data_IF_988708961221
#
_entry.id   IF_988708961221
#
_cell.length_a   1.000
_cell.length_b   1.000
_cell.length_c   1.000
_cell.angle_alpha   90.00
_cell.angle_beta   90.00
_cell.angle_gamma   90.00
#
_symmetry.space_group_name_H-M   'P 1'
#
loop_
_entity.id
_entity.type
_entity.pdbx_description
1 polymer ?
#
# COMPACT_ATOMS: atom_id res chain seq x y z
N UNK A 1 -1.74 40.73 118.68
CA UNK A 1 -1.59 39.47 119.43
C UNK A 1 -2.79 38.47 118.88
N UNK A 2 -2.70 38.08 117.88
CA UNK A 2 -3.72 37.03 117.31
C UNK A 2 -3.03 35.35 118.03
N UNK A 3 -4.22 35.20 118.91
CA UNK A 3 -4.14 34.06 119.28
C UNK A 3 -4.39 32.93 118.64
N UNK A 4 -3.18 32.25 117.89
CA UNK A 4 -2.98 30.84 117.82
C UNK A 4 -3.18 29.61 118.24
N UNK A 5 -4.49 28.92 117.14
CA UNK A 5 -5.13 28.16 117.95
C UNK A 5 -4.68 26.82 117.71
N UNK A 6 -4.31 25.95 118.38
CA UNK A 6 -3.75 24.69 117.88
C UNK A 6 -4.75 23.73 119.04
N UNK A 7 -5.20 22.37 118.60
CA UNK A 7 -5.61 20.77 119.30
C UNK A 7 -4.58 20.25 118.43
N UNK A 8 -3.99 19.58 119.71
CA UNK A 8 -3.30 18.41 119.33
C UNK A 8 -2.02 18.53 118.12
N UNK A 9 -1.46 19.56 118.06
CA UNK A 9 -0.73 20.42 117.03
C UNK A 9 -0.93 20.43 115.92
N UNK A 10 -1.99 20.27 115.66
CA UNK A 10 -2.01 20.72 114.16
C UNK A 10 -2.61 22.10 114.33
N UNK A 11 -2.29 23.34 113.22
CA UNK A 11 -2.77 24.55 112.64
C UNK A 11 -4.42 24.63 112.70
N UNK A 12 -5.16 25.05 113.36
CA UNK A 12 -6.27 25.02 112.95
C UNK A 12 -6.72 26.45 112.67
N UNK A 13 -7.34 26.53 111.15
CA UNK A 13 -7.34 28.27 110.43
C UNK A 13 -8.52 28.38 111.23
N UNK A 14 -7.91 29.86 111.96
CA UNK A 14 -9.62 30.37 112.97
C UNK A 14 -10.62 30.74 111.83
N UNK A 15 -11.86 30.91 112.22
CA UNK A 15 -13.00 30.40 111.54
C UNK A 15 -13.32 31.93 110.81
N UNK A 16 -12.75 32.86 111.12
CA UNK A 16 -13.19 34.47 110.24
C UNK A 16 -12.05 33.75 108.89
N UNK A 17 -11.08 32.97 109.02
CA UNK A 17 -10.56 33.13 107.67
C UNK A 17 -10.88 31.67 106.47
N UNK A 18 -11.67 31.15 107.38
CA UNK A 18 -12.41 29.76 106.55
C UNK A 18 -13.67 30.69 105.81
N UNK A 19 -14.22 31.63 106.56
CA UNK A 19 -15.16 32.20 105.91
C UNK A 19 -15.17 33.01 105.15
N UNK A 20 -14.06 33.76 104.78
CA UNK A 20 -13.56 34.63 103.95
C UNK A 20 -13.18 34.34 102.32
N UNK A 21 -12.08 32.33 102.41
CA UNK A 21 -12.31 31.82 101.72
C UNK A 21 -13.33 31.42 100.93
N UNK A 22 -14.36 30.93 101.85
CA UNK A 22 -15.34 30.34 100.89
C UNK A 22 -16.06 31.17 100.32
N UNK A 23 -16.28 32.38 100.74
CA UNK A 23 -16.88 33.93 100.23
C UNK A 23 -15.87 34.51 99.26
N UNK A 24 -14.85 34.15 98.96
CA UNK A 24 -14.51 34.66 97.91
C UNK A 24 -14.43 34.53 96.66
N UNK A 25 -15.34 35.45 95.58
CA UNK A 25 -15.61 34.93 94.74
C UNK A 25 -14.90 35.47 93.14
N UNK A 26 -13.22 35.52 93.80
CA UNK A 26 -12.19 35.89 93.10
C UNK A 26 -11.67 34.52 93.02
N UNK A 27 -11.38 33.41 93.76
CA UNK A 27 -10.97 32.43 93.44
C UNK A 27 -12.17 31.14 93.32
N UNK A 28 -13.36 31.01 93.58
CA UNK A 28 -14.22 30.17 93.71
C UNK A 28 -15.14 30.35 92.35
N UNK A 29 -14.80 30.06 91.29
CA UNK A 29 -16.31 29.95 90.23
C UNK A 29 -17.40 30.37 90.55
N UNK A 30 -17.95 31.61 90.12
CA UNK A 30 -19.21 31.53 90.86
C UNK A 30 -20.66 30.90 89.98
N UNK A 31 -21.82 30.95 90.83
CA UNK A 31 -22.63 30.22 90.14
C UNK A 31 -22.95 30.93 88.62
N UNK A 32 -22.51 31.88 88.56
CA UNK A 32 -23.10 33.07 87.16
C UNK A 32 -22.42 32.42 86.48
N UNK A 33 -21.06 32.05 86.47
CA UNK A 33 -19.80 31.71 85.59
C UNK A 33 -20.20 30.23 85.21
N UNK A 34 -20.36 29.37 86.02
CA UNK A 34 -20.91 28.25 85.72
C UNK A 34 -21.95 28.25 85.31
N UNK A 35 -23.11 28.93 85.06
CA UNK A 35 -23.99 28.71 84.24
C UNK A 35 -23.24 29.37 82.82
N UNK A 36 -22.92 30.51 82.43
CA UNK A 36 -22.34 30.93 81.29
C UNK A 36 -21.30 29.89 80.69
N UNK A 37 -20.43 28.78 81.25
CA UNK A 37 -19.52 28.18 80.79
C UNK A 37 -20.80 26.74 80.54
N UNK A 38 -21.78 26.46 81.06
CA UNK A 38 -23.04 25.32 80.88
C UNK A 38 -23.70 25.78 79.73
N UNK A 39 -24.07 27.29 79.23
CA UNK A 39 -24.75 27.66 78.43
C UNK A 39 -23.60 27.55 77.03
N UNK A 40 -22.79 27.74 76.84
CA UNK A 40 -21.58 27.62 75.87
C UNK A 40 -21.24 26.17 75.15
N UNK A 41 -22.03 25.26 75.87
CA UNK A 41 -21.87 23.54 75.74
C UNK A 41 -23.24 22.94 75.60
N UNK A 42 -24.39 23.65 74.91
CA UNK A 42 -25.21 23.52 74.74
C UNK A 42 -25.55 22.75 73.35
N UNK A 43 -25.88 21.60 73.35
CA UNK A 43 -25.84 20.69 72.09
C UNK A 43 -26.92 21.42 71.50
N UNK A 44 -28.12 22.36 71.59
CA UNK A 44 -29.25 22.89 70.99
C UNK A 44 -28.84 24.04 70.39
N UNK A 45 -27.68 24.63 70.74
CA UNK A 45 -27.04 25.35 69.24
C UNK A 45 -25.86 25.49 68.59
N UNK A 46 -25.82 23.39 68.36
CA UNK A 46 -25.72 23.35 67.14
C UNK A 46 -26.35 23.03 65.98
N UNK A 47 -27.79 22.58 66.83
CA UNK A 47 -28.82 22.01 66.12
C UNK A 47 -29.16 23.32 65.31
N UNK A 48 -28.89 24.52 65.61
CA UNK A 48 -29.37 25.82 64.87
C UNK A 48 -28.20 26.38 63.56
N UNK A 49 -27.21 25.73 63.65
CA UNK A 49 -26.22 25.89 62.89
C UNK A 49 -25.86 24.81 61.36
N UNK A 50 -26.94 23.25 62.32
CA UNK A 50 -26.85 22.87 61.06
C UNK A 50 -27.97 22.53 60.99
N UNK A 51 -28.98 23.64 60.05
CA UNK A 51 -30.37 23.52 59.72
C UNK A 51 -30.21 22.41 58.74
N UNK A 52 -30.77 21.26 58.66
CA UNK A 52 -31.24 20.14 58.31
C UNK A 52 -32.08 20.45 56.88
N UNK A 53 -32.87 21.85 57.18
CA UNK A 53 -33.72 22.22 56.07
C UNK A 53 -32.73 22.88 54.76
N UNK A 54 -32.11 23.51 55.24
CA UNK A 54 -31.14 24.39 54.30
C UNK A 54 -30.38 23.31 53.61
N UNK A 55 -30.15 22.45 54.07
CA UNK A 55 -29.06 20.78 53.73
C UNK A 55 -29.97 20.33 52.61
N UNK A 56 -31.40 19.73 52.63
CA UNK A 56 -32.21 19.59 51.95
C UNK A 56 -32.74 20.19 51.19
N UNK A 57 -32.98 21.57 51.44
CA UNK A 57 -32.85 22.59 50.24
C UNK A 57 -32.10 22.83 48.89
N UNK A 58 -30.48 22.61 49.81
CA UNK A 58 -29.62 22.70 49.08
C UNK A 58 -29.28 21.05 48.35
N UNK A 59 -29.70 20.21 48.65
CA UNK A 59 -29.76 19.00 48.21
C UNK A 59 -30.45 18.65 46.88
N UNK A 60 -31.61 19.24 47.02
CA UNK A 60 -33.15 19.12 46.42
C UNK A 60 -32.95 20.49 45.24
N UNK A 61 -31.78 21.17 45.61
CA UNK A 61 -31.52 22.54 44.37
C UNK A 61 -31.25 22.07 43.18
N UNK A 62 -32.39 21.79 42.13
CA UNK A 62 -32.25 21.57 40.53
C UNK A 62 -31.36 23.01 39.74
N UNK A 63 -31.34 23.71 40.43
CA UNK A 63 -30.20 24.91 39.57
C UNK A 63 -28.89 24.39 40.36
N UNK A 64 -28.65 24.29 41.03
CA UNK A 64 -27.18 23.40 41.76
C UNK A 64 -27.05 22.76 41.45
N UNK A 65 -27.66 21.60 41.34
CA UNK A 65 -27.49 19.90 40.93
C UNK A 65 -28.32 19.41 40.64
N UNK A 66 -27.31 18.74 39.14
CA UNK A 66 -28.12 17.67 38.13
C UNK A 66 -29.33 17.11 38.87
N UNK A 67 -30.31 16.88 38.32
CA UNK A 67 -31.41 16.12 38.39
C UNK A 67 -31.02 14.90 38.08
N UNK A 68 -32.25 13.66 38.90
CA UNK A 68 -31.49 12.15 38.16
C UNK A 68 -31.95 11.66 36.77
N UNK A 69 -33.07 12.54 36.47
CA UNK A 69 -33.46 12.68 34.72
C UNK A 69 -32.29 13.13 34.09
N UNK A 70 -31.93 14.03 34.30
CA UNK A 70 -30.53 14.51 33.03
C UNK A 70 -29.80 13.78 33.55
N UNK A 71 -29.12 13.35 34.48
CA UNK A 71 -28.44 12.02 34.19
C UNK A 71 -28.51 11.02 33.87
N UNK A 72 -29.46 10.74 33.61
CA UNK A 72 -30.34 9.38 32.98
C UNK A 72 -29.95 10.01 31.59
N UNK A 73 -30.38 10.98 30.86
CA UNK A 73 -30.50 11.64 29.73
C UNK A 73 -28.86 11.74 29.28
N UNK A 74 -28.19 11.93 30.08
CA UNK A 74 -27.03 12.62 29.51
C UNK A 74 -26.44 11.01 29.39
N UNK A 75 -26.65 9.98 30.52
CA UNK A 75 -25.89 8.72 30.41
C UNK A 75 -25.92 8.01 28.76
N UNK A 76 -27.64 7.98 29.18
CA UNK A 76 -28.30 7.61 27.41
C UNK A 76 -27.78 7.94 26.52
N UNK A 77 -27.18 9.22 26.25
CA UNK A 77 -26.63 9.95 24.84
C UNK A 77 -25.24 9.17 24.38
N UNK A 78 -24.53 8.95 25.48
CA UNK A 78 -23.29 8.18 25.59
C UNK A 78 -23.63 7.18 25.06
N UNK A 79 -24.35 6.46 25.44
CA UNK A 79 -24.37 4.94 25.28
C UNK A 79 -24.48 4.32 23.58
N UNK A 80 -24.96 5.92 23.04
CA UNK A 80 -25.86 5.60 21.65
C UNK A 80 -24.44 5.96 20.41
N UNK A 81 -23.48 6.41 20.84
CA UNK A 81 -22.38 7.09 20.14
C UNK A 81 -21.43 6.41 18.94
N UNK A 82 -21.56 4.79 19.54
CA UNK A 82 -20.63 3.71 19.26
C UNK A 82 -21.35 2.26 19.92
N UNK A 83 -21.37 1.19 19.25
CA UNK A 83 -21.44 0.00 19.68
C UNK A 83 -20.86 -0.81 20.49
N UNK A 84 -20.76 -2.37 20.75
CA UNK A 84 -19.66 -2.84 21.71
C UNK A 84 -18.34 -2.82 20.97
N UNK A 85 -18.16 -3.08 19.37
CA UNK A 85 -16.81 -3.00 18.88
C UNK A 85 -16.67 -1.95 18.54
N UNK A 86 -17.14 -0.27 19.10
CA UNK A 86 -16.82 0.80 18.81
C UNK A 86 -17.16 1.37 17.44
N UNK A 87 -18.17 1.14 17.00
CA UNK A 87 -18.83 1.24 15.83
C UNK A 87 -19.77 2.21 15.62
N UNK A 88 -20.09 3.42 15.16
CA UNK A 88 -21.27 4.25 15.11
C UNK A 88 -21.64 3.93 14.05
N UNK A 89 -23.38 3.38 14.23
CA UNK A 89 -24.38 3.31 13.64
C UNK A 89 -25.04 4.47 13.21
N UNK A 90 -25.49 4.81 12.23
CA UNK A 90 -26.51 6.84 11.70
C UNK A 90 -27.33 5.74 11.57
N UNK A 91 -28.52 6.31 11.61
CA UNK A 91 -30.11 5.84 10.51
C UNK A 91 -30.26 6.78 9.84
N UNK A 92 -29.56 7.86 9.59
CA UNK A 92 -29.04 8.88 8.57
C UNK A 92 -27.81 8.90 7.76
N UNK A 93 -27.70 9.60 6.60
CA UNK A 93 -26.84 10.34 5.94
C UNK A 93 -25.48 11.03 7.04
N UNK A 94 -24.48 11.34 7.17
CA UNK A 94 -23.09 11.48 7.21
C UNK A 94 -23.10 12.85 6.39
N UNK A 95 -23.03 13.98 7.08
CA UNK A 95 -22.61 15.26 6.61
C UNK A 95 -21.07 15.72 7.52
N UNK A 96 -20.17 16.17 7.02
CA UNK A 96 -18.53 16.33 7.47
C UNK A 96 -18.31 17.37 6.98
N UNK A 97 -18.30 18.84 6.98
CA UNK A 97 -17.03 20.08 6.60
C UNK A 97 -15.83 19.47 6.64
N UNK A 98 -15.44 18.32 7.31
CA UNK A 98 -14.04 18.12 6.76
C UNK A 98 -13.77 17.01 5.97
N UNK A 99 -12.31 16.53 5.62
CA UNK A 99 -12.10 15.42 4.72
C UNK A 99 -11.76 14.34 5.89
N UNK A 100 -12.73 13.20 5.35
CA UNK A 100 -12.94 11.88 6.28
C UNK A 100 -12.19 11.38 6.08
N UNK A 101 -10.85 10.78 6.38
CA UNK A 101 -9.74 9.69 6.48
C UNK A 101 -10.28 8.22 6.96
N UNK A 102 -10.61 7.93 5.93
CA UNK A 102 -10.70 6.09 5.86
C UNK A 102 -9.49 5.46 5.26
N UNK A 103 -8.66 5.50 6.35
CA UNK A 103 -7.59 4.85 6.16
C UNK A 103 -7.62 3.02 5.97
N UNK A 104 -8.76 2.59 6.64
CA UNK A 104 -9.15 1.34 6.50
C UNK A 104 -10.25 0.91 5.20
N UNK A 105 -10.21 2.15 4.46
CA UNK A 105 -11.12 1.75 3.06
C UNK A 105 -12.56 2.45 3.66
N UNK A 106 -13.12 2.07 2.22
CA UNK A 106 -14.64 2.80 2.24
C UNK A 106 -15.11 1.56 1.34
N UNK A 107 -16.50 0.30 2.24
CA UNK A 107 -17.15 -0.73 2.00
C UNK A 107 -18.09 0.25 0.77
N UNK A 108 -17.98 -0.01 -0.11
CA UNK A 108 -19.24 0.70 -1.35
C UNK A 108 -20.16 -0.29 -1.53
N UNK A 109 -21.35 -0.53 -0.78
CA UNK A 109 -22.18 -2.08 -0.97
C UNK A 109 -22.53 -1.71 -2.60
N UNK A 110 -22.29 -2.98 -3.23
CA UNK A 110 -22.58 -3.37 -4.17
C UNK A 110 -24.27 -3.45 -4.86
N UNK A 111 -25.11 -3.71 -4.45
CA UNK A 111 -26.45 -3.28 -4.11
C UNK A 111 -26.96 -2.55 -2.99
N UNK A 112 -27.62 -1.73 -3.22
CA UNK A 112 -28.35 -1.31 -2.73
C UNK A 112 -29.14 0.26 -3.07
N UNK A 113 -30.54 0.33 -3.43
CA UNK A 113 -31.00 0.96 -3.96
C UNK A 113 -31.44 1.93 -5.45
N UNK A 114 -31.87 2.47 -5.82
CA UNK A 114 -31.68 3.28 -7.00
C UNK A 114 -30.31 4.01 -6.21
N UNK A 115 -29.12 4.97 -7.35
CA UNK A 115 -28.71 5.43 -7.49
C UNK A 115 -28.85 7.06 -7.03
N UNK A 116 -28.37 7.17 -6.42
CA UNK A 116 -28.22 8.35 -5.42
C UNK A 116 -27.82 9.20 -6.56
N UNK A 117 -28.06 10.75 -6.96
CA UNK A 117 -27.36 11.37 -8.05
C UNK A 117 -25.57 11.25 -7.72
N UNK A 118 -25.63 11.44 -6.78
CA UNK A 118 -24.41 11.57 -6.24
C UNK A 118 -23.22 9.82 -6.33
N UNK A 119 -23.91 9.31 -6.11
CA UNK A 119 -23.49 7.92 -6.52
C UNK A 119 -23.04 7.57 -7.99
N UNK A 120 -24.35 8.07 -9.04
CA UNK A 120 -23.76 7.88 -10.62
C UNK A 120 -23.03 9.18 -11.06
N UNK A 121 -23.08 10.30 -10.40
CA UNK A 121 -22.07 10.99 -10.79
C UNK A 121 -20.48 10.85 -9.94
N UNK A 122 -20.42 10.04 -9.43
CA UNK A 122 -18.93 9.26 -8.87
C UNK A 122 -18.47 7.71 -10.42
N UNK A 123 -19.58 7.23 -10.14
CA UNK A 123 -19.46 6.27 -11.41
C UNK A 123 -18.92 6.81 -13.21
N UNK A 124 -19.73 7.94 -12.90
CA UNK A 124 -19.52 8.59 -14.46
C UNK A 124 -17.78 9.71 -14.45
N UNK A 125 -18.17 9.84 -13.24
CA UNK A 125 -16.58 10.78 -12.94
C UNK A 125 -15.27 9.19 -13.37
N UNK A 126 -15.61 8.40 -12.32
CA UNK A 126 -14.58 7.21 -12.46
C UNK A 126 -14.69 7.05 -14.02
N UNK A 127 -15.56 6.64 -14.41
CA UNK A 127 -16.02 6.13 -16.13
C UNK A 127 -15.17 7.23 -17.19
N UNK A 128 -15.25 8.42 -16.62
CA UNK A 128 -14.44 10.05 -17.33
C UNK A 128 -12.53 10.14 -17.48
N UNK A 129 -12.46 9.56 -16.11
CA UNK A 129 -11.22 9.24 -15.80
C UNK A 129 -10.50 7.71 -16.40
N UNK A 130 -11.48 7.01 -16.72
CA UNK A 130 -10.74 5.62 -17.20
C UNK A 130 -10.66 6.17 -18.45
N UNK A 131 -11.43 6.86 -19.15
CA UNK A 131 -11.59 7.41 -20.75
C UNK A 131 -10.55 8.14 -20.85
N UNK A 132 -10.07 9.24 -20.05
CA UNK A 132 -8.95 9.76 -19.87
C UNK A 132 -7.57 9.09 -19.46
N UNK A 133 -7.29 7.92 -19.09
CA UNK A 133 -6.36 7.19 -19.07
C UNK A 133 -6.24 6.24 -20.13
N UNK A 134 -7.30 6.04 -21.18
CA UNK A 134 -7.18 5.69 -21.83
C UNK A 134 -6.28 6.70 -23.22
N UNK A 135 -6.74 7.56 -23.08
CA UNK A 135 -6.51 9.01 -24.03
C UNK A 135 -5.30 9.14 -23.91
N UNK A 136 -4.15 8.82 -22.85
CA UNK A 136 -2.59 8.69 -22.70
C UNK A 136 -2.47 7.02 -22.87
N UNK A 137 -3.07 6.42 -23.57
CA UNK A 137 -2.85 4.94 -23.93
C UNK A 137 -2.52 5.22 -25.40
N UNK A 138 -1.41 5.05 -25.98
CA UNK A 138 -0.95 5.29 -27.69
C UNK A 138 -0.88 3.88 -27.88
N UNK A 139 -1.30 3.93 -29.12
CA UNK A 139 -1.07 2.46 -29.64
C UNK A 139 0.17 2.39 -30.42
N UNK A 140 1.40 0.82 -30.50
CA UNK A 140 2.42 1.30 -30.62
C UNK A 140 2.37 -0.48 -31.55
N UNK A 141 2.39 -0.44 -32.65
CA UNK A 141 2.31 -1.49 -33.81
C UNK A 141 3.34 -2.49 -33.79
N UNK A 142 3.52 -3.75 -33.78
CA UNK A 142 4.24 -4.65 -34.56
C UNK A 142 4.72 -4.20 -35.67
N UNK A 143 6.11 -3.74 -36.29
CA UNK A 143 6.70 -3.75 -37.78
C UNK A 143 6.31 -5.17 -38.32
N UNK A 144 5.00 -5.60 -39.00
CA UNK A 144 5.27 -7.40 -39.08
C UNK A 144 5.91 -7.47 -40.38
N UNK A 145 6.40 -6.21 -41.16
CA UNK A 145 6.96 -6.21 -42.28
C UNK A 145 8.50 -6.62 -42.24
N UNK A 146 9.34 -5.88 -40.92
CA UNK A 146 10.23 -5.96 -40.37
C UNK A 146 10.78 -6.96 -39.58
N UNK A 147 10.10 -8.49 -39.02
CA UNK A 147 10.00 -9.28 -38.44
C UNK A 147 11.10 -10.18 -39.12
N UNK A 148 12.57 -10.38 -37.96
CA UNK A 148 13.42 -10.97 -38.28
C UNK A 148 13.94 -12.32 -37.46
N UNK A 149 14.12 -13.22 -38.26
CA UNK A 149 13.77 -14.90 -37.66
C UNK A 149 15.41 -15.49 -37.93
N UNK A 150 15.44 -16.40 -36.86
CA UNK A 150 16.61 -17.33 -37.11
C UNK A 150 15.83 -18.75 -37.33
N UNK A 151 16.82 -19.93 -37.45
CA UNK A 151 16.42 -20.97 -37.22
C UNK A 151 15.41 -21.95 -37.93
N UNK A 152 15.43 -21.23 -39.31
CA UNK A 152 14.45 -21.95 -40.66
C UNK A 152 12.98 -21.47 -40.27
N UNK A 153 12.86 -20.26 -39.29
CA UNK A 153 11.23 -20.01 -38.81
C UNK A 153 11.10 -19.12 -39.49
N UNK A 154 8.92 -19.56 -39.82
CA UNK A 154 8.17 -18.91 -40.94
C UNK A 154 7.79 -17.93 -40.16
N UNK A 155 7.34 -16.45 -40.75
CA UNK A 155 6.47 -16.02 -39.99
C UNK A 155 5.37 -15.47 -40.97
N UNK A 156 4.26 -16.09 -40.58
CA UNK A 156 3.01 -15.92 -40.95
C UNK A 156 2.34 -14.26 -40.55
N UNK A 157 2.04 -13.75 -41.41
CA UNK A 157 0.86 -12.20 -41.17
C UNK A 157 -0.06 -12.10 -41.27
N UNK A 158 -1.13 -12.31 -40.20
CA UNK A 158 -2.44 -12.25 -40.09
C UNK A 158 -3.26 -10.93 -40.58
N UNK A 159 -2.58 -9.99 -40.04
CA UNK A 159 -2.75 -8.53 -40.06
C UNK A 159 -2.19 -7.91 -40.05
N UNK A 160 -1.66 -7.09 -41.40
CA UNK A 160 -0.41 -6.22 -41.16
C UNK A 160 -0.11 -5.40 -40.10
N UNK A 161 0.94 -4.83 -39.27
CA UNK A 161 0.91 -4.27 -38.22
C UNK A 161 0.03 -4.81 -36.65
N UNK A 162 -0.79 -5.61 -36.68
CA UNK A 162 -1.50 -5.68 -35.67
C UNK A 162 -1.30 -7.39 -35.04
N UNK A 163 -1.08 -8.29 -36.34
CA UNK A 163 -0.92 -9.85 -35.41
C UNK A 163 -0.10 -10.65 -36.51
N UNK A 164 0.80 -11.77 -35.69
CA UNK A 164 1.93 -12.01 -36.91
C UNK A 164 2.26 -12.89 -35.97
N UNK A 165 2.57 -14.67 -36.72
CA UNK A 165 2.63 -15.67 -35.93
C UNK A 165 4.09 -16.12 -36.79
N UNK A 166 5.45 -16.62 -35.81
CA UNK A 166 6.48 -17.42 -35.83
C UNK A 166 6.38 -19.24 -35.31
N UNK A 167 6.79 -19.45 -36.96
CA UNK A 167 6.38 -20.71 -36.18
C UNK A 167 8.37 -21.68 -36.89
N UNK A 168 8.92 -22.14 -35.85
CA UNK A 168 9.43 -22.95 -35.55
C UNK A 168 9.82 -24.13 -35.92
N UNK A 169 10.57 -24.75 -36.76
CA UNK A 169 10.04 -26.08 -36.93
C UNK A 169 10.89 -27.22 -35.87
N UNK A 170 10.31 -28.58 -36.13
CA UNK A 170 10.65 -29.24 -35.29
C UNK A 170 12.43 -29.21 -35.03
N UNK A 171 12.67 -29.48 -33.65
CA UNK A 171 14.31 -29.68 -33.23
C UNK A 171 14.91 -28.71 -33.96
N UNK A 172 14.36 -27.80 -33.97
CA UNK A 172 15.23 -26.15 -34.10
C UNK A 172 15.00 -25.37 -32.79
N UNK A 173 16.08 -24.31 -32.74
CA UNK A 173 15.68 -23.39 -31.84
C UNK A 173 15.48 -22.23 -32.93
N UNK A 174 14.86 -21.15 -31.94
CA UNK A 174 14.68 -19.88 -33.13
C UNK A 174 14.81 -18.44 -32.02
N UNK A 175 15.69 -17.53 -33.22
CA UNK A 175 15.52 -16.36 -32.14
C UNK A 175 14.97 -15.26 -33.18
N UNK A 176 14.00 -14.64 -32.68
CA UNK A 176 12.85 -13.40 -33.27
C UNK A 176 12.88 -12.20 -33.00
N UNK A 177 13.05 -11.16 -34.00
CA UNK A 177 13.33 -9.84 -33.21
C UNK A 177 11.71 -9.10 -33.80
N UNK A 178 10.80 -8.43 -33.01
CA UNK A 178 9.90 -8.27 -33.36
C UNK A 178 10.25 -6.63 -33.02
N UNK A 179 10.14 -5.54 -34.34
CA UNK A 179 10.27 -4.25 -34.42
C UNK A 179 8.95 -3.55 -33.82
N UNK A 180 8.56 -2.41 -33.55
CA UNK A 180 7.48 -1.98 -33.50
C UNK A 180 7.82 -0.23 -33.90
N UNK A 181 6.55 -0.10 -34.34
CA UNK A 181 5.85 1.20 -35.26
C UNK A 181 5.22 1.77 -34.71
N UNK A 182 5.20 3.39 -34.23
CA UNK A 182 3.94 4.44 -34.31
C UNK A 182 3.99 5.74 -34.08
N UNK A 183 3.69 6.54 -33.68
CA UNK A 183 3.51 7.73 -33.89
C UNK A 183 4.95 8.49 -32.82
N UNK A 184 6.03 9.07 -33.85
CA UNK A 184 7.35 9.70 -33.14
C UNK A 184 7.18 10.66 -32.62
N UNK A 185 6.43 10.89 -31.51
CA UNK A 185 6.29 11.75 -30.30
C UNK A 185 7.72 11.98 -29.31
N UNK A 186 8.44 12.00 -29.59
CA UNK A 186 9.39 11.87 -28.59
C UNK A 186 10.69 12.62 -28.41
N UNK A 187 10.98 13.78 -27.45
CA UNK A 187 11.83 14.15 -27.22
C UNK A 187 12.69 14.15 -26.04
N UNK A 188 13.53 14.85 -25.44
CA UNK A 188 14.21 14.59 -24.09
C UNK A 188 12.78 14.40 -23.01
N UNK A 189 13.08 13.58 -21.97
CA UNK A 189 11.67 13.56 -21.27
C UNK A 189 10.60 12.86 -21.78
N UNK A 190 10.64 11.79 -22.50
CA UNK A 190 9.42 11.15 -23.48
C UNK A 190 8.17 10.90 -22.49
N UNK A 191 8.22 11.11 -21.15
CA UNK A 191 6.72 10.56 -20.73
C UNK A 191 6.21 9.44 -20.41
N UNK A 192 7.64 8.42 -21.05
CA UNK A 192 7.07 6.93 -20.47
C UNK A 192 6.51 6.53 -19.72
N UNK A 193 5.71 5.84 -19.60
CA UNK A 193 4.67 5.22 -18.09
C UNK A 193 5.51 3.70 -18.04
N UNK A 194 5.09 3.48 -19.23
CA UNK A 194 5.02 2.03 -19.20
C UNK A 194 4.65 1.34 -20.82
N UNK A 195 4.08 0.40 -21.20
CA UNK A 195 3.66 -0.98 -22.15
C UNK A 195 2.71 -2.13 -22.01
N UNK A 196 2.13 -2.74 -22.48
CA UNK A 196 1.46 -4.29 -22.64
C UNK A 196 1.42 -4.68 -24.08
N UNK A 197 2.40 -5.69 -24.02
CA UNK A 197 2.58 -6.52 -25.67
C UNK A 197 1.89 -7.62 -25.52
N UNK A 198 0.98 -7.55 -26.21
CA UNK A 198 0.55 -9.20 -26.61
C UNK A 198 1.07 -9.72 -27.31
N UNK A 199 1.68 -11.38 -26.45
CA UNK A 199 2.26 -11.86 -26.70
C UNK A 199 1.53 -13.58 -26.61
N UNK A 200 2.17 -14.52 -26.87
CA UNK A 200 1.30 -16.21 -26.70
C UNK A 200 2.69 -16.74 -26.98
N UNK A 201 2.71 -18.06 -26.62
CA UNK A 201 3.41 -18.98 -27.09
C UNK A 201 2.91 -20.64 -26.54
N UNK A 202 2.90 -21.78 -27.28
CA UNK A 202 2.76 -22.93 -27.00
C UNK A 202 4.05 -23.61 -26.34
N UNK A 203 5.60 -22.90 -26.23
CA UNK A 203 6.53 -23.81 -25.67
C UNK A 203 6.87 -22.80 -24.81
N UNK A 204 8.25 -23.24 -24.17
CA UNK A 204 9.44 -22.12 -23.71
C UNK A 204 9.68 -21.66 -24.36
N UNK A 205 10.02 -20.01 -23.65
CA UNK A 205 10.52 -19.28 -24.63
C UNK A 205 11.22 -17.89 -23.91
N UNK A 206 12.43 -17.39 -23.54
CA UNK A 206 12.36 -15.95 -23.64
C UNK A 206 12.05 -14.93 -24.05
N UNK A 207 11.43 -13.82 -23.59
CA UNK A 207 11.22 -12.68 -23.83
C UNK A 207 12.04 -11.62 -23.72
N UNK A 208 12.58 -10.75 -24.13
CA UNK A 208 13.66 -9.46 -23.96
C UNK A 208 13.21 -8.90 -24.76
N UNK A 209 13.35 -7.20 -23.81
CA UNK A 209 12.88 -5.83 -24.39
C UNK A 209 14.11 -4.86 -23.37
N UNK A 210 14.67 -4.33 -24.54
CA UNK A 210 15.20 -2.90 -24.29
C UNK A 210 14.41 -2.23 -23.89
N UNK A 211 14.73 -1.06 -22.90
CA UNK A 211 14.33 0.15 -22.35
C UNK A 211 14.75 1.19 -22.34
N UNK A 212 14.83 2.67 -22.63
CA UNK A 212 15.51 3.62 -23.13
C UNK A 212 16.30 3.77 -23.83
N UNK A 213 16.92 5.36 -23.86
CA UNK A 213 18.37 5.47 -24.70
C UNK A 213 19.46 4.31 -24.05
N UNK A 214 20.82 4.79 -24.72
CA UNK A 214 21.38 3.67 -24.21
C UNK A 214 22.02 2.28 -25.17
N UNK A 215 23.35 2.25 -26.02
CA UNK A 215 23.32 1.19 -26.44
C UNK A 215 23.03 -0.35 -25.87
N UNK A 216 22.56 -0.65 -26.10
CA UNK A 216 22.05 -2.37 -26.63
C UNK A 216 22.51 -3.36 -27.53
N UNK A 217 23.25 -4.62 -27.66
CA UNK A 217 23.34 -5.23 -28.54
C UNK A 217 22.84 -6.11 -28.75
N UNK A 218 21.74 -6.94 -29.61
CA UNK A 218 21.27 -8.09 -29.78
C UNK A 218 22.39 -9.22 -30.38
N UNK A 219 22.31 -10.31 -29.81
CA UNK A 219 22.54 -11.79 -30.21
C UNK A 219 21.54 -12.65 -30.42
N UNK A 220 22.00 -13.44 -31.37
CA UNK A 220 20.57 -14.61 -31.39
C UNK A 220 21.25 -15.79 -31.42
N UNK A 221 20.31 -16.79 -31.33
CA UNK A 221 20.79 -18.07 -31.48
C UNK A 221 21.59 -18.58 -30.33
N UNK A 222 21.03 -18.21 -29.47
CA UNK A 222 21.13 -18.31 -27.87
C UNK A 222 20.47 -19.78 -26.96
N UNK A 223 21.16 -19.94 -25.82
CA UNK A 223 20.19 -21.08 -24.72
C UNK A 223 19.13 -19.90 -24.31
N UNK A 224 17.95 -20.36 -23.29
CA UNK A 224 17.28 -19.93 -22.49
C UNK A 224 18.02 -19.07 -21.21
N UNK A 225 19.20 -19.28 -21.20
CA UNK A 225 20.22 -18.73 -19.97
C UNK A 225 20.52 -17.86 -20.12
N UNK A 226 21.05 -17.87 -21.38
CA UNK A 226 21.87 -16.63 -21.88
C UNK A 226 21.31 -14.89 -22.12
N UNK A 227 22.39 -14.23 -22.61
CA UNK A 227 21.48 -12.51 -22.67
C UNK A 227 21.12 -12.74 -24.02
N UNK A 228 20.29 -12.12 -24.53
CA UNK A 228 19.32 -11.93 -25.98
C UNK A 228 20.01 -10.64 -26.00
N UNK A 229 19.74 -9.60 -25.22
CA UNK A 229 20.55 -8.38 -24.89
C UNK A 229 21.28 -7.57 -23.92
N UNK A 230 22.47 -6.92 -24.32
CA UNK A 230 23.66 -6.71 -23.92
C UNK A 230 23.84 -5.28 -23.41
N UNK A 231 23.80 -4.45 -22.54
CA UNK A 231 24.06 -3.33 -22.13
C UNK A 231 25.28 -3.29 -23.21
N UNK A 232 25.39 -1.63 -23.40
CA UNK A 232 26.60 -1.34 -24.19
C UNK A 232 27.66 -0.74 -23.10
N UNK A 233 28.79 -0.43 -23.11
CA UNK A 233 29.69 -0.12 -21.87
C UNK A 233 29.55 1.20 -21.84
N UNK A 234 29.18 2.53 -22.07
CA UNK A 234 29.08 3.43 -21.56
C UNK A 234 27.57 3.86 -20.75
N UNK A 235 28.46 3.96 -19.28
CA UNK A 235 27.42 4.35 -18.34
C UNK A 235 27.66 5.65 -18.07
N UNK A 236 27.15 6.53 -18.85
CA UNK A 236 27.07 7.95 -18.84
C UNK A 236 25.53 8.28 -18.69
N UNK A 237 25.17 9.48 -19.39
CA UNK A 237 23.45 9.68 -18.96
C UNK A 237 22.47 9.10 -20.07
N UNK A 238 21.79 8.47 -19.70
CA UNK A 238 20.75 7.62 -20.45
C UNK A 238 21.09 6.57 -21.09
N UNK A 239 21.18 5.60 -19.98
CA UNK A 239 21.77 3.88 -20.23
C UNK A 239 21.06 3.18 -20.50
N UNK A 240 19.65 3.60 -20.32
CA UNK A 240 18.10 2.58 -20.53
C UNK A 240 18.28 1.41 -19.62
N UNK A 241 17.40 0.52 -19.99
CA UNK A 241 17.66 -0.92 -18.68
C UNK A 241 17.46 -1.99 -19.96
N UNK A 242 17.26 -3.41 -19.75
CA UNK A 242 16.90 -4.46 -20.41
C UNK A 242 16.38 -5.83 -18.96
N UNK A 243 15.29 -5.47 -19.85
CA UNK A 243 14.44 -6.81 -18.91
C UNK A 243 14.43 -8.35 -20.04
N UNK A 244 14.83 -9.29 -19.21
CA UNK A 244 14.21 -10.60 -19.25
C UNK A 244 13.59 -11.20 -18.88
N UNK A 245 12.62 -11.72 -19.56
CA UNK A 245 11.66 -12.30 -18.71
C UNK A 245 11.84 -13.83 -19.38
N UNK A 246 12.14 -14.95 -18.61
CA UNK A 246 12.29 -16.88 -19.10
C UNK A 246 10.82 -17.46 -18.58
N UNK A 247 10.29 -17.77 -19.33
CA UNK A 247 9.08 -18.92 -19.58
C UNK A 247 9.66 -20.18 -19.57
N UNK A 248 9.79 -21.06 -18.31
CA UNK A 248 10.01 -22.30 -18.53
C UNK A 248 8.53 -23.35 -18.72
N UNK A 249 8.32 -24.08 -19.53
CA UNK A 249 7.26 -25.00 -19.28
C UNK A 249 7.47 -26.57 -18.98
N UNK A 250 8.30 -26.20 -18.09
CA UNK A 250 8.70 -27.61 -16.62
C UNK A 250 7.42 -26.81 -15.83
N UNK A 251 6.81 -27.81 -15.30
CA UNK A 251 5.52 -27.83 -14.15
C UNK A 251 6.27 -28.31 -13.37
N UNK A 252 6.12 -27.30 -12.17
CA UNK A 252 6.12 -27.57 -10.55
C UNK A 252 5.37 -29.02 -10.11
N UNK A 253 5.24 -29.91 -10.43
CA UNK A 253 4.56 -31.10 -9.90
C UNK A 253 4.17 -31.36 -8.07
N UNK A 254 5.06 -30.42 -7.35
CA UNK A 254 4.68 -30.19 -5.79
C UNK A 254 3.99 -28.90 -5.80
N UNK A 255 4.23 -27.75 -6.09
CA UNK A 255 3.74 -26.74 -6.18
C UNK A 255 2.92 -26.32 -6.92
N UNK A 256 2.36 -27.26 -7.74
CA UNK A 256 1.49 -27.21 -9.15
C UNK A 256 1.24 -25.45 -9.36
N UNK A 257 2.69 -25.84 -10.47
CA UNK A 257 2.74 -24.44 -11.19
C UNK A 257 3.84 -24.09 -12.17
N UNK A 258 4.06 -23.06 -12.15
CA UNK A 258 5.36 -22.63 -12.94
C UNK A 258 6.24 -21.58 -12.32
N UNK A 259 7.75 -21.53 -12.41
CA UNK A 259 8.66 -20.71 -12.13
C UNK A 259 8.87 -19.61 -13.28
N UNK A 260 8.46 -18.51 -13.20
CA UNK A 260 9.02 -17.26 -14.39
C UNK A 260 10.65 -16.76 -13.68
N UNK A 261 11.26 -16.28 -14.73
CA UNK A 261 12.48 -15.46 -14.33
C UNK A 261 12.47 -14.37 -15.08
N UNK A 262 12.52 -13.19 -14.21
CA UNK A 262 12.47 -12.32 -14.79
C UNK A 262 14.50 -11.68 -14.61
N UNK A 263 14.80 -11.09 -15.49
CA UNK A 263 16.34 -10.29 -14.85
C UNK A 263 16.07 -8.93 -15.48
N UNK A 264 16.46 -7.77 -14.52
CA UNK A 264 16.54 -6.72 -14.94
C UNK A 264 17.97 -6.45 -14.76
N UNK A 265 18.35 -5.52 -15.94
CA UNK A 265 19.75 -5.24 -16.01
C UNK A 265 19.83 -3.79 -16.45
N UNK A 266 20.26 -2.94 -15.11
CA UNK A 266 20.20 -1.89 -15.41
C UNK A 266 21.74 -1.32 -14.94
N UNK A 267 21.99 0.07 -14.88
CA UNK A 267 23.34 0.79 -14.50
C UNK A 267 23.21 1.52 -13.04
N UNK A 268 23.95 1.26 -12.22
CA UNK A 268 23.70 2.39 -11.05
C UNK A 268 24.64 2.87 -10.72
N UNK A 269 23.92 3.92 -10.28
CA UNK A 269 24.64 5.32 -10.31
C UNK A 269 25.80 5.36 -9.29
N UNK A 270 25.37 5.00 -8.26
CA UNK A 270 26.58 5.30 -7.51
C UNK A 270 27.85 4.08 -7.49
N UNK A 271 27.83 3.55 -8.15
CA UNK A 271 28.93 2.47 -8.04
C UNK A 271 29.59 2.20 -9.82
N UNK A 272 28.53 3.42 -10.71
CA UNK A 272 28.97 2.91 -11.78
C UNK A 272 28.98 1.66 -12.58
N UNK A 273 28.49 0.69 -12.41
CA UNK A 273 28.58 -0.72 -12.88
C UNK A 273 26.64 -1.00 -13.30
N UNK A 274 27.19 -2.02 -14.58
CA UNK A 274 26.15 -2.46 -14.64
C UNK A 274 25.28 -3.85 -13.80
N UNK A 275 24.77 -3.97 -13.07
CA UNK A 275 23.77 -4.65 -12.19
C UNK A 275 22.73 -5.72 -13.08
N UNK A 276 22.75 -6.86 -12.68
CA UNK A 276 21.55 -7.83 -12.62
C UNK A 276 20.35 -8.43 -11.77
N UNK A 277 19.05 -7.52 -11.14
CA UNK A 277 18.29 -8.44 -10.75
C UNK A 277 17.54 -9.12 -11.26
N UNK A 278 17.99 -10.44 -10.41
CA UNK A 278 17.01 -11.74 -10.77
C UNK A 278 16.18 -11.33 -10.30
N UNK A 279 14.70 -11.60 -10.57
CA UNK A 279 13.35 -12.34 -9.16
C UNK A 279 12.91 -13.60 -9.74
N UNK A 280 12.82 -14.12 -8.68
CA UNK A 280 12.45 -15.48 -9.20
C UNK A 280 10.85 -15.19 -8.62
N UNK A 281 9.17 -15.57 -9.73
CA UNK A 281 8.48 -15.16 -9.62
C UNK A 281 7.57 -16.95 -9.73
N UNK A 282 6.14 -17.35 -8.62
CA UNK A 282 6.02 -18.44 -9.02
C UNK A 282 4.37 -18.31 -9.06
N UNK A 283 3.92 -18.93 -10.94
CA UNK A 283 2.73 -18.57 -10.60
C UNK A 283 2.10 -19.96 -10.50
N UNK A 284 1.14 -20.33 -9.75
CA UNK A 284 0.36 -21.39 -9.55
C UNK A 284 -0.88 -22.27 -10.70
N UNK A 285 -0.95 -22.88 -11.21
CA UNK A 285 -1.24 -23.45 -11.94
C UNK A 285 -2.48 -24.99 -11.94
N UNK A 286 -3.68 -24.07 -11.16
CA UNK A 286 -4.99 -25.58 -10.97
C UNK A 286 -4.75 -27.04 -11.25
N UNK A 287 -4.53 -26.84 -13.21
CA UNK A 287 -4.68 -27.77 -13.78
C UNK A 287 -3.52 -27.79 -15.15
N UNK A 288 -3.32 -28.73 -15.76
CA UNK A 288 -2.30 -28.51 -16.81
C UNK A 288 -2.29 -28.05 -18.02
N UNK A 289 -2.65 -26.30 -17.73
CA UNK A 289 -2.55 -25.05 -18.11
C UNK A 289 -0.84 -24.89 -18.09
N UNK A 290 -0.20 -24.85 -19.62
CA UNK A 290 0.86 -24.01 -19.70
C UNK A 290 1.01 -22.91 -19.58
N UNK A 291 1.53 -22.31 -18.62
CA UNK A 291 1.75 -20.62 -18.77
C UNK A 291 1.99 -19.78 -19.97
N UNK A 292 3.24 -20.24 -20.90
CA UNK A 292 2.83 -19.74 -21.68
C UNK A 292 1.61 -19.74 -22.52
N UNK A 293 1.06 -20.88 -23.00
CA UNK A 293 -0.17 -21.20 -23.52
C UNK A 293 -1.19 -20.48 -23.23
N UNK A 294 -1.17 -20.00 -21.63
CA UNK A 294 -2.18 -18.92 -21.43
C UNK A 294 -1.91 -17.70 -21.35
N UNK A 295 -0.44 -16.91 -21.51
CA UNK A 295 0.24 -15.56 -21.65
C UNK A 295 -0.90 -14.74 -22.77
N UNK A 296 -1.21 -13.78 -22.14
CA UNK A 296 -2.31 -12.90 -23.70
C UNK A 296 -1.37 -11.40 -23.48
N UNK A 297 -0.72 -10.77 -22.70
CA UNK A 297 -0.32 -9.93 -22.42
C UNK A 297 1.51 -10.04 -21.09
N UNK A 298 2.09 -9.40 -21.60
CA UNK A 298 3.31 -8.91 -21.21
C UNK A 298 2.88 -7.72 -20.80
N UNK A 299 3.09 -7.24 -19.59
CA UNK A 299 2.69 -5.62 -19.18
C UNK A 299 4.07 -4.59 -18.03
N UNK A 300 4.31 -3.73 -18.54
CA UNK A 300 5.67 -2.81 -17.65
C UNK A 300 4.76 -1.66 -17.64
N UNK A 301 4.54 -1.30 -15.99
CA UNK A 301 4.02 0.08 -15.97
C UNK A 301 5.05 0.63 -14.45
N UNK A 302 5.30 1.83 -15.05
CA UNK A 302 5.99 2.30 -13.75
C UNK A 302 4.76 3.74 -12.99
N UNK A 303 4.80 3.75 -11.57
CA UNK A 303 4.02 4.35 -10.67
C UNK A 303 4.20 6.06 -10.98
N UNK A 304 5.26 6.32 -11.09
CA UNK A 304 5.56 7.59 -10.93
C UNK A 304 7.13 7.49 -12.18
N UNK A 305 7.86 8.98 -12.44
CA UNK A 305 8.83 9.25 -12.95
C UNK A 305 10.14 8.73 -12.31
N UNK A 306 11.08 8.00 -12.35
CA UNK A 306 12.32 7.14 -11.66
C UNK A 306 13.18 8.71 -11.97
N UNK A 307 14.02 8.89 -10.70
CA UNK A 307 15.33 9.95 -10.30
C UNK A 307 16.30 9.37 -11.66
N UNK A 308 16.71 10.71 -11.78
CA UNK A 308 17.96 10.76 -12.96
C UNK A 308 19.66 11.13 -12.00
N UNK A 309 19.09 11.32 -11.01
CA UNK A 309 20.26 11.79 -10.50
C UNK A 309 20.98 10.87 -9.36
N UNK A 310 20.13 10.04 -8.76
CA UNK A 310 19.89 8.85 -7.67
C UNK A 310 19.78 7.82 -8.03
N UNK A 311 20.50 6.98 -7.35
CA UNK A 311 19.84 5.35 -7.05
C UNK A 311 18.65 5.43 -6.25
N UNK A 312 17.83 4.56 -7.11
CA UNK A 312 16.24 4.40 -6.91
C UNK A 312 16.01 2.63 -6.82
N UNK A 313 14.81 2.43 -6.20
CA UNK A 313 14.44 0.83 -6.65
C UNK A 313 12.51 1.14 -6.78
N UNK A 314 12.30 0.05 -7.19
CA UNK A 314 10.29 -0.69 -6.92
C UNK A 314 9.65 0.48 -7.57
N UNK A 315 10.06 1.07 -8.43
CA UNK A 315 9.25 1.77 -9.47
C UNK A 315 8.25 1.56 -10.78
N UNK A 316 9.03 0.92 -11.02
CA UNK A 316 8.27 0.21 -12.04
C UNK A 316 8.11 -1.42 -11.58
N UNK A 317 7.11 -2.05 -12.38
CA UNK A 317 6.53 -3.62 -12.24
C UNK A 317 6.22 -4.01 -13.56
N UNK A 318 6.69 -5.23 -13.38
CA UNK A 318 6.09 -6.38 -14.16
C UNK A 318 5.07 -7.13 -14.00
N UNK A 319 4.09 -7.42 -14.97
CA UNK A 319 2.71 -8.28 -14.81
C UNK A 319 2.77 -9.09 -16.31
N UNK A 320 2.11 -10.28 -15.93
CA UNK A 320 1.27 -11.30 -16.69
C UNK A 320 0.18 -11.44 -16.81
N UNK A 321 -0.47 -10.64 -17.57
CA UNK A 321 -2.09 -11.09 -18.03
C UNK A 321 -2.12 -12.65 -18.69
N UNK A 322 -3.00 -13.39 -17.52
CA UNK A 322 -3.44 -14.64 -18.04
C UNK A 322 -4.35 -14.86 -18.56
N UNK A 323 -4.86 -15.72 -19.29
CA UNK A 323 -6.25 -16.44 -19.63
C UNK A 323 -5.93 -18.08 -18.94
N UNK A 324 -6.89 -18.38 -20.02
CA UNK A 324 -7.09 -19.78 -18.94
C UNK A 324 -7.85 -20.29 -18.03
N UNK A 325 -7.82 -20.67 -17.25
CA UNK A 325 -8.91 -21.40 -15.47
C UNK A 325 -8.06 -21.24 -14.47
N UNK A 326 -7.01 -20.04 -14.75
CA UNK A 326 -6.16 -19.86 -13.66
C UNK A 326 -6.73 -19.39 -12.40
N UNK A 327 -6.31 -19.14 -11.27
CA UNK A 327 -6.94 -18.30 -9.72
C UNK A 327 -6.44 -17.03 -9.74
N UNK A 328 -5.59 -16.70 -10.62
CA UNK A 328 -5.06 -15.46 -10.66
C UNK A 328 -4.62 -15.00 -12.49
N UNK A 329 -5.69 -13.91 -12.56
CA UNK A 329 -5.76 -13.57 -13.92
C UNK A 329 -4.71 -12.50 -14.62
N UNK A 330 -4.36 -12.22 -13.05
CA UNK A 330 -3.41 -11.46 -13.46
C UNK A 330 -2.15 -11.27 -12.44
N UNK A 331 -0.84 -11.63 -12.86
CA UNK A 331 0.24 -11.81 -11.57
C UNK A 331 1.12 -10.77 -11.68
N UNK A 332 1.70 -10.29 -10.73
CA UNK A 332 2.97 -9.25 -10.72
C UNK A 332 4.31 -10.62 -10.33
N UNK A 333 5.11 -10.41 -11.65
CA UNK A 333 6.30 -10.93 -11.74
C UNK A 333 7.35 -10.83 -11.06
N UNK A 334 7.59 -9.25 -11.48
CA UNK A 334 8.80 -8.27 -10.75
C UNK A 334 8.47 -7.15 -10.13
N UNK A 335 9.14 -6.70 -9.42
CA UNK A 335 9.05 -5.26 -8.63
C UNK A 335 10.58 -4.39 -9.42
N UNK A 336 10.77 -3.79 -10.64
CA UNK A 336 12.18 -3.67 -11.30
C UNK A 336 12.42 -1.99 -10.67
N UNK A 337 13.23 -1.51 -11.51
CA UNK A 337 13.74 -0.38 -10.57
C UNK A 337 12.76 0.21 -11.43
N UNK A 338 12.69 0.75 -12.30
CA UNK A 338 11.79 1.63 -13.54
C UNK A 338 12.88 2.32 -14.19
N UNK A 339 12.33 2.87 -15.64
CA UNK A 339 13.44 3.52 -16.83
C UNK A 339 13.14 5.14 -15.77
N UNK A 340 14.51 5.82 -16.13
CA UNK A 340 15.02 6.91 -15.52
C UNK A 340 14.24 8.03 -16.55
N UNK A 341 14.08 9.33 -15.44
CA UNK A 341 13.02 10.67 -16.68
C UNK A 341 13.86 10.82 -17.70
N UNK A 342 15.44 10.73 -17.49
CA UNK A 342 15.89 11.30 -18.72
C UNK A 342 16.05 10.33 -20.26
N UNK A 343 15.36 9.97 -20.91
CA UNK A 343 15.78 9.35 -22.28
C UNK A 343 15.30 10.03 -23.23
N UNK A 344 16.10 9.63 -24.41
CA UNK A 344 15.79 9.91 -25.29
C UNK A 344 15.49 8.92 -26.17
N UNK A 345 14.85 8.84 -26.23
CA UNK A 345 13.73 7.34 -26.25
C UNK A 345 12.37 7.09 -26.30
N UNK A 346 11.32 6.79 -27.24
CA UNK A 346 10.13 6.40 -27.06
C UNK A 346 9.78 4.99 -26.07
N UNK A 347 10.41 5.29 -25.39
CA UNK A 347 10.79 3.80 -23.95
C UNK A 347 11.17 2.50 -24.77
N UNK A 348 10.61 1.70 -25.91
CA UNK A 348 11.51 1.04 -26.50
C UNK A 348 11.43 0.89 -28.13
N UNK A 349 11.75 0.22 -28.55
CA UNK A 349 11.60 0.20 -30.41
C UNK A 349 11.24 -1.17 -31.15
N UNK A 350 12.16 -2.63 -29.83
CA UNK A 350 11.68 -3.76 -30.52
C UNK A 350 11.97 -4.64 -29.49
N UNK A 351 11.26 -5.83 -29.31
CA UNK A 351 11.21 -7.23 -28.54
C UNK A 351 11.86 -7.97 -29.24
N UNK A 352 12.53 -9.46 -28.36
CA UNK A 352 12.96 -10.22 -29.01
C UNK A 352 12.80 -11.77 -28.13
N UNK A 353 12.16 -12.35 -29.29
CA UNK A 353 11.85 -13.60 -28.27
C UNK A 353 12.87 -14.74 -29.11
N UNK A 354 13.17 -15.80 -27.87
CA UNK A 354 13.99 -17.00 -28.32
C UNK A 354 13.07 -17.96 -27.66
N UNK A 355 12.82 -18.69 -28.92
CA UNK A 355 12.11 -20.02 -28.80
C UNK A 355 13.00 -21.46 -28.47
N UNK A 356 12.47 -21.69 -27.28
CA UNK A 356 13.54 -23.56 -27.34
C UNK A 356 12.67 -24.37 -28.43
N UNK A 357 14.13 -25.49 -28.52
CA UNK A 357 13.99 -26.39 -28.81
C UNK A 357 12.64 -27.07 -28.54
N UNK A 358 11.88 -28.03 -29.86
CA UNK A 358 10.91 -28.56 -29.44
C UNK A 358 11.06 -30.33 -30.44
N UNK A 359 11.17 -31.21 -29.82
CA UNK A 359 11.62 -32.43 -30.38
C UNK A 359 10.57 -32.90 -31.52
N UNK A 360 9.64 -32.17 -31.46
CA UNK A 360 8.36 -32.70 -32.22
C UNK A 360 7.29 -31.83 -32.15
N UNK A 361 6.72 -31.65 -33.72
CA UNK A 361 5.80 -30.85 -33.74
C UNK A 361 6.91 -29.13 -34.18
N UNK A 362 5.94 -28.35 -33.67
CA UNK A 362 6.47 -26.70 -34.06
C UNK A 362 7.03 -26.04 -32.74
N UNK A 363 7.12 -25.38 -32.11
CA UNK A 363 7.80 -24.06 -31.79
C UNK A 363 6.82 -22.43 -32.18
N UNK A 364 5.99 -22.11 -31.48
CA UNK A 364 5.32 -20.68 -32.07
C UNK A 364 5.46 -19.68 -30.99
N UNK A 365 5.38 -18.43 -31.23
CA UNK A 365 5.21 -17.31 -30.61
C UNK A 365 4.47 -16.57 -31.65
N UNK A 366 3.19 -15.86 -31.15
CA UNK A 366 2.43 -14.64 -31.45
C UNK A 366 2.54 -13.29 -31.08
N UNK A 367 2.86 -12.48 -31.80
CA UNK A 367 2.66 -11.24 -31.30
C UNK A 367 1.48 -10.08 -32.03
N UNK A 368 0.69 -9.56 -30.61
CA UNK A 368 -0.49 -9.31 -31.35
C UNK A 368 0.00 -7.11 -31.37
N UNK A 369 -1.29 -6.24 -31.32
CA UNK A 369 -0.97 -5.32 -31.04
C UNK A 369 -0.43 -4.92 -29.60
N UNK A 370 0.07 -3.67 -29.41
CA UNK A 370 0.76 -3.36 -28.12
C UNK A 370 0.08 -1.68 -27.92
N UNK A 371 0.34 -1.92 -26.47
CA UNK A 371 0.26 -0.19 -26.28
C UNK A 371 1.50 -0.12 -25.56
N UNK A 372 1.77 1.61 -25.67
CA UNK A 372 2.33 2.55 -24.57
C UNK A 372 1.96 3.38 -23.51
N UNK A 373 2.02 3.27 -22.62
CA UNK A 373 1.02 4.20 -21.87
C UNK A 373 1.90 5.49 -21.38
N UNK A 374 1.35 6.93 -21.08
CA UNK A 374 2.19 8.01 -20.86
C UNK A 374 2.09 8.07 -19.53
N UNK A 375 2.45 8.89 -18.71
CA UNK A 375 2.45 9.95 -17.60
C UNK A 375 1.13 10.62 -17.62
N UNK A 376 0.30 10.85 -16.75
CA UNK A 376 -1.07 11.90 -16.70
C UNK A 376 -0.03 13.04 -16.31
N UNK A 377 -0.80 14.31 -16.12
CA UNK A 377 -0.49 15.33 -15.46
C UNK A 377 -0.31 15.27 -14.07
N UNK A 378 1.15 15.85 -13.41
CA UNK A 378 1.49 15.71 -12.11
C UNK A 378 2.22 14.43 -11.91
N UNK A 379 2.66 13.82 -12.98
CA UNK A 379 3.42 12.79 -13.45
C UNK A 379 2.95 11.18 -12.54
N UNK A 380 1.53 11.05 -12.55
CA UNK A 380 0.88 9.77 -12.26
C UNK A 380 0.94 8.95 -13.40
N UNK A 381 0.62 7.54 -13.20
CA UNK A 381 0.43 6.65 -13.65
C UNK A 381 -0.62 5.77 -13.30
N UNK A 382 -2.39 6.02 -13.28
CA UNK A 382 -2.79 5.14 -12.78
C UNK A 382 -2.94 4.14 -13.10
N UNK A 383 -2.83 3.28 -14.69
CA UNK A 383 -2.95 1.85 -14.62
C UNK A 383 -1.60 1.39 -13.89
N UNK A 384 -0.38 2.04 -13.43
CA UNK A 384 0.20 1.29 -12.68
C UNK A 384 -0.07 0.85 -11.13
N UNK A 385 -1.23 2.13 -10.72
CA UNK A 385 -1.69 1.99 -9.43
C UNK A 385 -3.18 1.19 -9.60
N UNK A 386 -3.85 0.77 -10.31
CA UNK A 386 -5.10 -0.27 -10.31
C UNK A 386 -4.59 -1.40 -10.35
N UNK A 387 -3.40 -1.71 -11.68
CA UNK A 387 -2.32 -3.38 -11.63
C UNK A 387 -2.05 -3.67 -10.35
N UNK A 388 -1.19 -2.43 -9.34
CA UNK A 388 -0.91 -2.91 -8.23
C UNK A 388 -1.67 -2.93 -7.02
N UNK A 389 -3.25 -2.83 -7.12
CA UNK A 389 -4.15 -3.05 -6.74
C UNK A 389 -4.87 -4.23 -6.39
N UNK A 390 -4.85 -4.67 -7.56
CA UNK A 390 -5.48 -6.31 -8.55
C UNK A 390 -4.77 -6.93 -8.81
N UNK A 391 -3.58 -7.28 -9.00
CA UNK A 391 -2.87 -7.85 -8.88
C UNK A 391 -2.36 -9.03 -8.28
N UNK A 392 -2.28 -10.56 -8.60
CA UNK A 392 -1.58 -11.09 -7.28
C UNK A 392 -0.45 -10.83 -7.27
N UNK A 393 0.63 -10.87 -6.14
CA UNK A 393 2.08 -11.01 -6.18
C UNK A 393 2.63 -12.37 -6.11
N UNK A 394 3.08 -12.59 -7.17
CA UNK A 394 3.66 -13.97 -7.11
C UNK A 394 5.56 -13.90 -6.90
N UNK A 395 6.00 -13.19 -6.67
CA UNK A 395 7.23 -13.07 -5.94
C UNK A 395 7.74 -13.53 -5.11
N UNK A 396 9.18 -14.16 -5.57
CA UNK A 396 9.20 -15.62 -4.15
C UNK A 396 10.52 -15.12 -3.83
N UNK A 397 11.55 -14.66 -4.56
CA UNK A 397 12.67 -14.29 -3.94
C UNK A 397 13.43 -13.47 -4.93
N UNK A 398 14.38 -12.42 -4.75
CA UNK A 398 15.17 -11.26 -5.32
C UNK A 398 16.23 -11.26 -4.67
N UNK A 399 17.57 -11.58 -6.20
CA UNK A 399 18.62 -11.38 -5.84
C UNK A 399 18.92 -10.41 -6.61
N UNK A 400 20.47 -9.26 -6.46
CA UNK A 400 21.17 -8.43 -6.94
C UNK A 400 22.58 -8.63 -7.03
N UNK A 401 22.81 -8.79 -8.33
CA UNK A 401 24.88 -8.73 -8.63
C UNK A 401 24.94 -8.08 -9.61
N UNK A 402 26.56 -8.06 -9.77
CA UNK A 402 27.40 -7.29 -10.99
C UNK A 402 26.69 -7.86 -12.01
N UNK A 403 26.38 -7.32 -12.84
CA UNK A 403 26.12 -8.04 -14.51
C UNK A 403 27.96 -8.37 -14.90
N UNK A 404 27.31 -10.14 -15.06
CA UNK A 404 28.39 -10.49 -16.10
C UNK A 404 27.61 -10.91 -17.32
N UNK A 405 28.07 -11.05 -18.16
CA UNK A 405 27.78 -11.38 -19.69
C UNK A 405 27.76 -12.67 -19.95
N UNK A 406 26.71 -13.61 -19.54
CA UNK A 406 26.78 -15.07 -19.61
C UNK A 406 26.05 -15.00 -21.11
N UNK A 407 27.15 -16.36 -21.97
CA UNK A 407 26.90 -16.34 -23.62
C UNK A 407 27.14 -18.16 -23.19
N UNK A 408 26.05 -18.53 -23.78
CA UNK A 408 26.25 -20.33 -24.29
C UNK A 408 25.75 -20.34 -25.54
N UNK A 409 26.70 -20.24 -26.31
CA UNK A 409 25.84 -20.66 -27.98
C UNK A 409 25.05 -22.07 -27.61
N UNK A 410 24.46 -21.85 -28.58
CA UNK A 410 23.43 -23.42 -28.85
C UNK A 410 24.28 -24.17 -30.06
N UNK A 411 24.46 -25.66 -29.25
CA UNK A 411 25.42 -26.46 -29.47
C UNK A 411 24.87 -27.35 -31.08
#
# INVERSE_FOLDING_TARGET
>A
MNKITSINGILLTPLNEWSEHVENETVHVTEEERTAWNAKADAAALSTKADASSFNAHKEDAAAHITVQERETWNGKQDKLTDEAGNMTLDGGLTAEGTINANGGINIPLTVGAQTGTAAVNRLYAAGLAGATNVYTMPYFPDTSKIVTTGSAVTAIYVPYHYARVTAPANKTSSIKFPFLGLYGGWNYSNFAGFSISLHSYTALKFTIGLGAGAKTYRSDLTLDSYALIPGNDLAYANGEILDITFDAVRDTVRNGYTIIVREIYAEITTQKWKVKTTTSFVPASHNELIPATLNKIIYQQSQPASYSKDYDGVGSLYLMLGGSQQASLCKIAAVRGLRSFETSFGFSSCYVDLAKVDSGTAVVEIGSTERTLYQPNNINPVAMALGAIAANTIVSEVTEDFVDINTPLA
#
